data_IF_251988808650
#
_entry.id   IF_251988808650
#
_cell.length_a   1.000
_cell.length_b   1.000
_cell.length_c   1.000
_cell.angle_alpha   90.00
_cell.angle_beta   90.00
_cell.angle_gamma   90.00
#
_symmetry.space_group_name_H-M   'P 1'
#
loop_
_entity.id
_entity.type
_entity.pdbx_description
1 polymer ?
#
# COMPACT_ATOMS: atom_id res chain seq x y z
N UNK A 1 4.30 -27.66 18.39
CA UNK A 1 5.07 -27.58 17.27
C UNK A 1 4.50 -26.55 16.25
N UNK A 2 3.19 -26.59 15.65
CA UNK A 2 2.98 -25.34 14.39
C UNK A 2 3.42 -24.17 15.25
N UNK A 3 2.80 -23.74 16.54
CA UNK A 3 3.23 -22.50 17.58
C UNK A 3 4.85 -22.07 17.14
N UNK A 4 5.43 -23.47 17.26
CA UNK A 4 7.46 -22.91 17.23
C UNK A 4 7.72 -22.39 15.71
N UNK A 5 6.81 -22.96 14.89
CA UNK A 5 7.71 -22.45 13.26
C UNK A 5 7.37 -20.74 13.25
N UNK A 6 5.87 -20.36 13.64
CA UNK A 6 5.71 -18.92 13.26
C UNK A 6 6.42 -18.24 14.62
N UNK A 7 6.32 -18.35 15.21
CA UNK A 7 7.33 -18.03 16.81
C UNK A 7 9.45 -18.03 16.37
N UNK A 8 9.45 -18.25 15.10
CA UNK A 8 10.63 -18.60 14.52
C UNK A 8 10.93 -17.97 13.25
N UNK A 9 9.47 -17.70 12.43
CA UNK A 9 9.36 -17.27 11.33
C UNK A 9 8.94 -15.85 11.85
N UNK A 10 8.56 -15.21 12.72
CA UNK A 10 8.76 -13.98 13.53
C UNK A 10 10.05 -13.66 13.61
N UNK A 11 10.84 -14.41 14.77
CA UNK A 11 12.37 -14.02 14.79
C UNK A 11 12.96 -13.56 13.43
N UNK A 12 12.94 -14.25 12.61
CA UNK A 12 13.75 -14.03 11.58
C UNK A 12 13.53 -12.73 10.61
N UNK A 13 12.06 -12.70 10.85
CA UNK A 13 11.44 -10.97 9.99
C UNK A 13 11.89 -10.08 11.29
N UNK A 14 11.84 -9.76 11.88
CA UNK A 14 12.04 -9.27 13.30
C UNK A 14 13.56 -9.16 13.25
N UNK A 15 14.24 -9.80 13.07
CA UNK A 15 16.02 -9.52 12.87
C UNK A 15 16.26 -8.70 11.47
N UNK A 16 15.44 -8.96 10.17
CA UNK A 16 15.59 -8.43 9.10
C UNK A 16 14.78 -6.62 9.30
N UNK A 17 14.05 -6.21 9.59
CA UNK A 17 13.51 -5.06 10.24
C UNK A 17 14.86 -4.22 11.14
N UNK A 18 15.50 -5.12 12.39
CA UNK A 18 16.28 -4.40 13.37
C UNK A 18 17.21 -3.82 12.38
N UNK A 19 18.02 -4.92 11.08
CA UNK A 19 18.74 -4.62 10.46
C UNK A 19 18.65 -3.40 9.09
N UNK A 20 17.01 -3.32 9.08
CA UNK A 20 16.92 -2.28 8.32
C UNK A 20 16.73 -1.01 8.87
N UNK A 21 16.43 -0.78 10.16
CA UNK A 21 16.65 0.31 10.97
C UNK A 21 17.75 0.85 11.16
N UNK A 22 18.95 -0.34 11.49
CA UNK A 22 20.13 -0.08 11.53
C UNK A 22 20.85 0.84 10.49
N UNK A 23 20.50 0.50 9.51
CA UNK A 23 20.84 0.66 8.19
C UNK A 23 20.08 1.74 7.01
N UNK A 24 18.88 2.43 7.91
CA UNK A 24 18.08 3.06 7.08
C UNK A 24 18.81 4.25 6.75
N UNK A 25 19.91 4.98 7.75
CA UNK A 25 21.00 6.10 7.94
C UNK A 25 21.48 5.99 6.15
N UNK A 26 21.74 4.52 5.77
CA UNK A 26 22.78 4.80 4.49
C UNK A 26 21.89 5.22 3.25
N UNK A 27 20.44 4.88 3.36
CA UNK A 27 19.90 5.58 2.23
C UNK A 27 19.63 4.93 1.05
N UNK A 28 20.05 3.03 1.46
CA UNK A 28 19.95 3.08 -0.24
C UNK A 28 19.24 1.84 -0.49
N UNK A 29 18.33 2.42 -1.61
CA UNK A 29 17.22 1.13 -2.41
C UNK A 29 17.62 -0.08 -2.26
N UNK A 30 18.96 -0.67 -2.45
CA UNK A 30 19.25 -1.73 -2.37
C UNK A 30 18.86 -2.38 -1.35
N UNK A 31 19.52 -2.13 0.01
CA UNK A 31 19.38 -2.65 0.91
C UNK A 31 17.62 -2.92 1.43
N UNK A 32 17.11 -2.11 1.28
CA UNK A 32 15.67 -1.65 1.16
C UNK A 32 14.79 -2.95 0.29
N UNK A 33 15.66 -3.04 -0.61
CA UNK A 33 15.07 -3.90 -1.35
C UNK A 33 15.04 -5.20 -1.21
N UNK A 34 16.54 -5.59 -1.07
CA UNK A 34 16.87 -7.08 -0.62
C UNK A 34 16.33 -7.26 0.59
N UNK A 35 15.90 -6.34 1.71
CA UNK A 35 15.20 -7.06 3.11
C UNK A 35 14.01 -7.54 2.70
N UNK A 36 12.90 -6.69 1.52
CA UNK A 36 11.76 -6.61 1.42
C UNK A 36 11.71 -8.33 0.63
N UNK A 37 12.76 -8.16 -0.50
CA UNK A 37 12.86 -9.78 -1.14
C UNK A 37 13.03 -11.09 0.03
N UNK A 38 13.98 -10.80 0.81
CA UNK A 38 13.73 -12.10 1.77
C UNK A 38 12.78 -11.81 2.64
N UNK A 39 12.07 -11.49 3.58
CA UNK A 39 11.06 -11.17 4.13
C UNK A 39 10.03 -11.93 3.06
N UNK A 40 9.56 -11.21 1.73
CA UNK A 40 8.39 -11.97 0.82
C UNK A 40 8.74 -13.24 0.68
N UNK A 41 10.13 -13.72 0.33
CA UNK A 41 10.62 -15.24 0.45
C UNK A 41 10.31 -15.81 1.53
N UNK A 42 10.48 -15.92 2.82
CA UNK A 42 10.13 -16.18 3.49
C UNK A 42 8.63 -16.70 3.88
N UNK A 43 7.85 -15.19 3.36
CA UNK A 43 6.68 -15.81 3.77
C UNK A 43 5.76 -16.27 2.46
N UNK A 44 6.51 -16.17 1.48
CA UNK A 44 6.22 -17.00 -0.01
C UNK A 44 6.35 -18.47 0.68
N UNK A 45 7.63 -19.13 1.11
CA UNK A 45 7.36 -20.35 1.88
C UNK A 45 6.51 -20.55 2.93
N UNK A 46 6.14 -20.15 3.60
CA UNK A 46 5.59 -20.79 4.59
C UNK A 46 4.15 -20.74 4.35
N UNK A 47 3.44 -19.84 3.26
CA UNK A 47 1.97 -19.09 2.87
C UNK A 47 1.72 -19.87 1.67
N UNK A 48 2.62 -20.51 1.23
CA UNK A 48 2.69 -20.77 0.00
C UNK A 48 2.02 -19.82 -1.56
N UNK A 49 2.55 -18.38 -1.09
CA UNK A 49 1.76 -17.40 -1.45
C UNK A 49 0.48 -16.85 -1.16
N UNK A 50 -0.47 -17.76 0.12
CA UNK A 50 -1.69 -17.05 -0.29
C UNK A 50 -1.95 -16.79 1.50
N UNK A 51 -2.11 -15.43 1.73
CA UNK A 51 -1.51 -14.98 3.03
C UNK A 51 -3.11 -14.73 3.77
N UNK A 52 -4.39 -14.84 2.18
CA UNK A 52 -5.94 -14.47 3.33
C UNK A 52 -6.72 -15.64 2.93
N UNK A 53 -6.02 -16.82 2.65
CA UNK A 53 -7.10 -17.93 1.93
C UNK A 53 -7.44 -18.29 3.97
N UNK A 54 -8.96 -19.33 4.17
CA UNK A 54 -9.13 -19.38 5.29
C UNK A 54 -7.97 -20.30 6.00
N UNK A 55 -7.13 -20.91 5.50
CA UNK A 55 -6.17 -21.56 6.62
C UNK A 55 -5.32 -21.15 6.95
N UNK A 56 -5.23 -19.90 6.25
CA UNK A 56 -3.55 -18.74 6.96
C UNK A 56 -3.84 -17.79 7.26
N UNK A 57 -5.29 -17.36 7.16
CA UNK A 57 -5.62 -16.37 8.23
C UNK A 57 -5.31 -15.97 9.52
N UNK A 58 -5.47 -17.50 10.68
CA UNK A 58 -5.60 -17.30 11.74
C UNK A 58 -3.81 -17.25 11.99
N UNK A 59 -2.98 -18.13 11.11
CA UNK A 59 -1.72 -17.98 11.18
C UNK A 59 -1.16 -16.59 10.83
N UNK A 60 -1.33 -15.75 10.12
CA UNK A 60 -1.13 -14.46 9.55
C UNK A 60 -1.69 -13.64 10.54
N UNK A 61 -2.48 -13.73 11.66
CA UNK A 61 -2.93 -13.12 12.75
C UNK A 61 -1.89 -13.33 13.40
N UNK A 62 -1.62 -14.68 14.24
CA UNK A 62 -0.71 -14.96 15.05
C UNK A 62 0.96 -14.48 14.79
N UNK A 63 1.58 -14.27 13.50
CA UNK A 63 2.48 -14.13 12.88
C UNK A 63 3.04 -12.75 13.48
N UNK A 64 2.00 -12.18 12.73
CA UNK A 64 1.59 -10.08 13.15
C UNK A 64 1.72 -9.47 13.99
N UNK A 65 1.06 -10.62 15.30
CA UNK A 65 0.85 -10.49 16.81
C UNK A 65 2.47 -10.44 17.43
N UNK A 66 2.89 -11.89 17.01
CA UNK A 66 4.18 -11.93 17.30
C UNK A 66 5.82 -11.12 17.00
N UNK A 67 5.33 -10.65 15.85
CA UNK A 67 6.50 -9.38 15.07
C UNK A 67 5.94 -8.31 15.45
N UNK A 68 4.61 -7.69 15.88
CA UNK A 68 4.30 -6.45 16.79
C UNK A 68 5.11 -6.72 18.39
N UNK A 69 5.54 -7.60 18.79
CA UNK A 69 6.11 -7.66 20.21
C UNK A 69 7.42 -7.49 19.94
N UNK A 70 8.13 -7.53 18.70
CA UNK A 70 9.53 -7.72 18.51
C UNK A 70 10.14 -6.50 18.21
N UNK A 71 9.28 -5.91 17.25
CA UNK A 71 9.26 -4.50 16.53
C UNK A 71 8.35 -3.55 16.74
N UNK A 72 8.96 -2.23 17.20
CA UNK A 72 8.63 -0.81 17.29
C UNK A 72 7.84 0.02 16.33
N UNK A 73 8.58 0.01 15.23
CA UNK A 73 8.74 0.65 14.30
C UNK A 73 8.97 0.03 12.93
N UNK A 74 8.01 0.67 12.03
CA UNK A 74 8.11 0.19 10.43
C UNK A 74 7.76 -0.86 9.94
N UNK A 75 6.99 -1.73 11.06
CA UNK A 75 6.19 -3.04 10.88
C UNK A 75 4.58 -2.47 10.69
N UNK A 76 4.03 -3.40 10.17
CA UNK A 76 2.61 -3.30 9.92
C UNK A 76 2.30 -4.72 8.75
N UNK A 77 1.17 -5.20 9.26
CA UNK A 77 0.66 -6.40 8.57
C UNK A 77 0.08 -5.78 6.60
N UNK A 78 0.01 -4.85 6.34
CA UNK A 78 0.67 -4.26 5.16
C UNK A 78 1.75 -4.47 4.64
N UNK A 79 2.93 -3.96 5.17
CA UNK A 79 3.68 -4.46 4.60
C UNK A 79 4.30 -5.70 4.73
N UNK A 80 3.93 -6.79 5.40
CA UNK A 80 4.30 -7.85 4.92
C UNK A 80 3.62 -8.68 3.72
N UNK A 81 2.18 -7.67 3.44
CA UNK A 81 1.46 -8.18 1.86
C UNK A 81 2.15 -8.01 0.83
N UNK A 82 2.82 -6.38 1.11
CA UNK A 82 3.49 -5.78 -0.02
C UNK A 82 4.83 -6.68 -0.49
N UNK A 83 5.62 -6.82 0.93
CA UNK A 83 6.75 -7.88 0.49
C UNK A 83 6.44 -9.20 -0.42
N UNK A 84 5.52 -9.77 -0.34
CA UNK A 84 4.83 -11.14 -0.32
C UNK A 84 4.60 -10.64 -2.08
N UNK A 85 3.50 -9.23 -2.26
CA UNK A 85 3.71 -9.23 -3.67
C UNK A 85 4.96 -8.93 -4.01
N UNK A 86 5.55 -8.19 -3.79
CA UNK A 86 7.04 -8.02 -4.41
C UNK A 86 8.21 -9.29 -4.70
N UNK A 87 7.50 -10.35 -3.61
CA UNK A 87 8.61 -11.41 -4.06
C UNK A 87 7.97 -12.41 -5.25
N UNK A 88 6.88 -12.33 -5.54
CA UNK A 88 5.68 -12.93 -6.49
C UNK A 88 5.83 -12.13 -7.73
N UNK A 89 6.04 -11.06 -7.84
CA UNK A 89 6.64 -10.17 -9.20
C UNK A 89 8.14 -10.37 -9.72
N UNK A 90 8.88 -10.23 -8.08
CA UNK A 90 10.53 -9.98 -8.49
C UNK A 90 11.73 -10.96 -8.22
N UNK A 91 11.21 -11.87 -7.13
CA UNK A 91 11.94 -12.72 -6.14
C UNK A 91 12.98 -13.64 -7.27
N UNK A 92 13.03 -13.57 -8.22
CA UNK A 92 13.73 -14.58 -9.40
C UNK A 92 14.55 -13.36 -10.04
N UNK A 93 14.32 -12.06 -10.21
CA UNK A 93 14.53 -10.89 -11.51
C UNK A 93 15.91 -10.47 -10.48
N UNK A 94 16.25 -9.60 -11.84
CA UNK A 94 17.22 -8.47 -11.45
C UNK A 94 16.56 -7.57 -11.05
N UNK A 95 17.13 -6.71 -9.41
CA UNK A 95 16.20 -5.17 -9.35
C UNK A 95 17.08 -4.18 -9.98
N UNK A 96 16.82 -3.23 -10.58
CA UNK A 96 17.38 -2.10 -10.74
C UNK A 96 17.37 -1.66 -9.46
N UNK A 97 18.71 -0.86 -8.81
CA UNK A 97 18.24 -0.09 -7.36
C UNK A 97 18.32 1.62 -7.53
N UNK A 98 18.09 2.28 -8.62
CA UNK A 98 17.43 3.34 -9.56
C UNK A 98 16.16 3.41 -8.94
N UNK A 99 15.25 2.30 -8.57
CA UNK A 99 14.32 2.38 -8.01
C UNK A 99 13.96 1.98 -7.13
N UNK A 100 13.06 3.19 -6.27
CA UNK A 100 13.04 2.54 -4.82
C UNK A 100 11.69 1.38 -4.24
N UNK A 101 11.90 1.02 -3.09
CA UNK A 101 10.60 0.09 -2.70
C UNK A 101 9.04 0.92 -3.46
N UNK A 102 8.94 1.85 -3.50
CA UNK A 102 7.90 2.72 -3.63
C UNK A 102 7.29 2.69 -4.81
N UNK A 103 8.25 2.50 -5.98
CA UNK A 103 8.19 2.33 -7.16
C UNK A 103 7.98 0.77 -7.37
N UNK A 104 8.69 -0.23 -7.30
CA UNK A 104 8.20 -1.88 -7.25
C UNK A 104 7.06 -1.62 -6.41
N UNK A 105 6.60 -1.42 -5.56
CA UNK A 105 5.15 -1.70 -4.89
C UNK A 105 4.08 -1.44 -5.42
N UNK A 106 4.54 -0.85 -6.80
CA UNK A 106 3.15 0.33 -8.02
C UNK A 106 3.49 -1.06 -9.07
N UNK A 107 4.47 -1.41 -8.98
CA UNK A 107 4.65 -2.13 -10.65
C UNK A 107 4.47 -3.62 -9.77
N UNK A 108 4.86 -3.83 -8.78
CA UNK A 108 3.90 -5.48 -8.39
C UNK A 108 2.67 -5.68 -8.26
N UNK A 109 1.88 -4.17 -8.07
CA UNK A 109 0.61 -4.18 -8.34
C UNK A 109 0.05 -4.60 -9.42
N UNK A 110 -0.03 -4.25 -10.43
CA UNK A 110 0.29 -4.36 -11.53
C UNK A 110 0.00 -5.90 -12.80
N UNK A 111 -0.86 -6.32 -12.69
CA UNK A 111 -1.24 -7.97 -13.15
C UNK A 111 -0.59 -7.93 -14.62
N UNK A 112 -0.64 -7.33 -15.35
CA UNK A 112 -0.58 -7.24 -16.82
C UNK A 112 1.61 -7.31 -16.66
N UNK A 113 1.91 -8.42 -16.78
CA UNK A 113 3.42 -8.33 -16.95
C UNK A 113 4.26 -7.73 -18.18
N UNK A 114 2.96 -7.49 -19.48
CA UNK A 114 4.12 -6.89 -20.31
C UNK A 114 4.08 -5.12 -20.17
N UNK A 115 2.60 -5.17 -19.65
CA UNK A 115 2.59 -3.11 -19.15
C UNK A 115 3.62 -3.14 -18.33
N UNK A 116 3.65 -3.82 -17.15
CA UNK A 116 4.75 -4.02 -15.73
C UNK A 116 5.77 -3.54 -16.37
N UNK A 117 6.31 -4.33 -16.84
CA UNK A 117 8.15 -4.21 -17.86
C UNK A 117 8.30 -3.31 -18.83
N UNK A 118 6.70 -2.62 -19.38
CA UNK A 118 7.13 -1.60 -20.17
C UNK A 118 7.19 -0.21 -19.60
N UNK A 119 7.08 -0.19 -18.04
CA UNK A 119 6.61 0.85 -17.11
C UNK A 119 7.57 0.50 -16.48
N UNK A 120 8.00 -0.13 -15.83
CA UNK A 120 9.46 -0.51 -15.81
C UNK A 120 10.55 0.32 -16.12
N UNK A 121 10.75 -0.18 -17.74
CA UNK A 121 11.98 0.19 -18.32
C UNK A 121 11.98 1.87 -18.68
N UNK A 122 10.20 2.09 -18.83
CA UNK A 122 10.76 3.75 -18.74
C UNK A 122 10.90 4.51 -17.80
N UNK A 123 10.31 4.02 -16.58
CA UNK A 123 10.52 4.67 -15.24
C UNK A 123 11.98 4.49 -15.39
N UNK A 124 12.83 3.54 -15.76
CA UNK A 124 14.19 3.74 -15.49
C UNK A 124 14.68 4.37 -16.45
N UNK A 125 14.70 4.80 -17.62
CA UNK A 125 15.21 5.44 -18.91
C UNK A 125 14.93 6.99 -18.83
N UNK A 126 13.90 7.36 -18.04
CA UNK A 126 13.20 8.92 -18.28
C UNK A 126 13.27 9.53 -16.50
N UNK A 127 13.94 8.66 -15.58
CA UNK A 127 14.29 9.06 -14.28
C UNK A 127 12.63 9.29 -13.79
N UNK A 128 11.62 8.63 -13.81
CA UNK A 128 10.19 8.96 -13.38
C UNK A 128 10.02 8.55 -11.60
N UNK A 129 9.49 9.57 -11.35
CA UNK A 129 9.76 9.87 -9.89
C UNK A 129 8.07 8.79 -9.23
N UNK A 130 8.17 8.58 -8.31
CA UNK A 130 7.13 7.55 -7.82
C UNK A 130 5.78 8.15 -7.76
N UNK A 131 5.43 9.52 -8.54
CA UNK A 131 4.76 10.30 -8.12
C UNK A 131 4.06 9.93 -10.38
N UNK A 132 5.11 10.49 -10.17
CA UNK A 132 5.13 10.35 -12.31
C UNK A 132 4.64 8.62 -12.97
N UNK A 133 5.39 7.38 -12.11
CA UNK A 133 4.99 6.29 -12.29
C UNK A 133 3.75 5.64 -12.07
N UNK A 134 3.43 6.23 -10.60
CA UNK A 134 2.18 6.02 -10.47
C UNK A 134 0.77 6.58 -11.54
N UNK A 135 0.98 8.07 -11.75
CA UNK A 135 0.17 8.32 -12.84
C UNK A 135 0.04 7.84 -13.96
N UNK A 136 0.92 7.51 -14.95
CA UNK A 136 1.67 6.46 -15.86
C UNK A 136 0.53 5.11 -15.76
N UNK A 137 1.11 4.41 -14.47
CA UNK A 137 0.15 3.26 -14.24
C UNK A 137 -1.47 3.33 -14.00
N UNK A 138 -1.95 4.25 -13.82
CA UNK A 138 -3.35 4.42 -13.66
C UNK A 138 -3.79 5.02 -15.31
N UNK A 139 -2.88 6.22 -15.61
CA UNK A 139 -3.44 5.99 -17.10
C UNK A 139 -3.49 4.76 -18.11
N UNK A 140 -2.44 3.71 -17.43
CA UNK A 140 -2.77 2.57 -18.66
C UNK A 140 -3.85 1.80 -18.17
N UNK A 141 -4.84 1.91 -17.18
CA UNK A 141 -5.64 1.24 -16.81
C UNK A 141 -5.35 0.05 -15.52
N UNK A 142 -4.43 -0.32 -15.78
CA UNK A 142 -3.51 -1.19 -14.91
C UNK A 142 -3.31 -1.39 -13.39
N UNK A 143 -3.55 -0.03 -12.47
CA UNK A 143 -3.31 0.25 -11.51
C UNK A 143 -4.07 1.11 -11.04
N UNK A 144 -4.91 0.94 -10.09
CA UNK A 144 -5.83 1.23 -8.79
C UNK A 144 -7.35 1.90 -9.85
N UNK A 145 -8.38 1.88 -9.95
CA UNK A 145 -9.42 2.39 -9.98
C UNK A 145 -9.59 3.62 -10.05
N UNK A 146 -9.35 4.22 -11.18
CA UNK A 146 -9.50 5.76 -10.91
C UNK A 146 -11.21 6.19 -10.78
N UNK A 147 -11.19 6.52 -9.71
CA UNK A 147 -12.55 6.69 -8.67
C UNK A 147 -12.86 8.29 -9.28
N UNK A 148 -13.38 7.99 -10.33
CA UNK A 148 -14.49 8.66 -11.50
C UNK A 148 -15.11 8.84 -10.14
N UNK A 149 -14.88 10.18 -9.28
CA UNK A 149 -15.81 11.06 -8.86
C UNK A 149 -17.18 11.46 -9.55
N UNK A 150 -18.12 10.59 -10.21
CA UNK A 150 -19.01 11.10 -10.81
C UNK A 150 -20.02 11.98 -10.30
N UNK A 151 -19.66 12.98 -9.76
CA UNK A 151 -20.58 14.05 -8.79
C UNK A 151 -21.11 14.74 -10.68
N UNK A 152 -22.44 13.84 -11.16
CA UNK A 152 -23.31 14.53 -11.91
C UNK A 152 -23.32 15.61 -11.26
N UNK A 153 -23.11 16.90 -11.88
CA UNK A 153 -23.70 18.56 -11.60
C UNK A 153 -24.68 18.44 -11.29
N UNK A 154 -25.53 19.12 -10.28
CA UNK A 154 -26.75 19.01 -10.92
C UNK A 154 -26.77 19.94 -11.78
N UNK A 155 -28.08 19.74 -12.53
CA UNK A 155 -28.49 20.35 -13.79
C UNK A 155 -30.06 21.18 -13.36
N UNK A 156 -29.25 22.11 -13.20
CA UNK A 156 -29.95 23.64 -12.63
C UNK A 156 -29.65 25.39 -12.40
N UNK A 157 -29.88 25.73 -11.92
CA UNK A 157 -29.80 27.42 -11.37
C UNK A 157 -29.01 27.46 -10.00
N UNK A 158 -28.22 27.55 -9.41
CA UNK A 158 -27.53 27.41 -8.67
C UNK A 158 -27.77 28.40 -7.53
N UNK A 159 -29.17 28.20 -6.64
CA UNK A 159 -29.38 29.40 -6.33
C UNK A 159 -28.61 29.57 -4.76
N UNK A 160 -27.66 30.36 -4.52
CA UNK A 160 -27.08 30.98 -3.79
C UNK A 160 -27.95 31.73 -2.78
N UNK A 161 -28.43 31.82 -1.41
CA UNK A 161 -28.92 32.51 -0.35
C UNK A 161 -28.33 32.58 0.20
N UNK A 162 -28.37 33.67 0.89
CA UNK A 162 -27.48 34.16 2.26
C UNK A 162 -28.64 34.25 3.12
N UNK A 163 -27.74 33.20 4.12
CA UNK A 163 -29.02 33.20 5.33
C UNK A 163 -28.81 34.88 6.15
N UNK A 164 -29.31 35.87 6.11
CA UNK A 164 -29.83 36.83 7.16
C UNK A 164 -29.92 36.20 8.57
N UNK A 165 -28.73 36.44 9.52
CA UNK A 165 -29.21 36.04 10.79
C UNK A 165 -30.88 36.61 11.68
N UNK A 166 -30.72 35.23 12.29
CA UNK A 166 -32.51 35.08 13.06
C UNK A 166 -32.89 36.28 13.81
N UNK A 167 -33.72 37.14 13.28
CA UNK A 167 -34.02 38.12 14.62
C UNK A 167 -35.43 37.50 14.31
N UNK A 168 -36.17 36.67 14.70
CA UNK A 168 -37.40 36.06 15.56
C UNK A 168 -37.95 37.94 16.53
N UNK A 169 -38.82 38.69 15.06
CA UNK A 169 -39.68 39.40 16.02
C UNK A 169 -40.80 38.83 16.30
N UNK A 170 -41.37 39.05 17.66
CA UNK A 170 -41.94 38.79 18.30
C UNK A 170 -43.46 39.79 18.77
N UNK A 171 -44.35 39.80 17.32
CA UNK A 171 -45.68 41.21 17.20
C UNK A 171 -45.68 41.35 15.67
N UNK A 172 -47.05 41.07 15.76
CA UNK A 172 -48.39 41.31 16.39
C UNK A 172 -49.34 40.37 15.72
N UNK A 173 -49.87 39.94 17.18
CA UNK A 173 -51.38 39.08 16.33
C UNK A 173 -52.36 39.85 15.84
N UNK A 174 -53.08 39.72 14.48
CA UNK A 174 -54.58 39.71 14.52
C UNK A 174 -55.37 38.78 13.73
N UNK A 175 -55.72 38.04 13.93
CA UNK A 175 -57.51 37.56 13.42
C UNK A 175 -58.22 38.20 13.90
N UNK A 176 -59.67 38.77 13.31
CA UNK A 176 -60.31 37.54 12.20
C UNK A 176 -60.67 38.44 10.64
N UNK A 177 -61.11 37.81 10.01
CA UNK A 177 -62.68 37.30 9.71
C UNK A 177 -62.95 35.97 9.09
#
# INVERSE_FOLDING_TARGET
>A
MKYDKIKILADQIAEIFKTLEENNYKGSNRFTLEATRKIGNLLNREFLGQMNNLENRPKMKDLTDAISKRVSKGFSRRTLYYSLKFYQSYGNKKLDYRLSLSHYRILASISDKDVRRKLEKQSIQENWTRIILERKARESGCYGTLKQYSRKRPTGEILHYKVVSDKLNPGVISNPV
#
